data_IF_718674796847
#
_entry.id   IF_718674796847
#
_cell.length_a   1.000
_cell.length_b   1.000
_cell.length_c   1.000
_cell.angle_alpha   90.00
_cell.angle_beta   90.00
_cell.angle_gamma   90.00
#
_symmetry.space_group_name_H-M   'P 1'
#
loop_
_entity.id
_entity.type
_entity.pdbx_description
1 polymer ?
#
# COMPACT_ATOMS: atom_id res chain seq x y z
N UNK A 1 -25.25 -4.84 -13.71
CA UNK A 1 -24.79 -3.32 -13.63
C UNK A 1 -23.51 -3.26 -14.29
N UNK A 2 -23.63 -2.22 -15.18
CA UNK A 2 -22.04 -1.79 -15.60
C UNK A 2 -21.93 -1.09 -14.17
N UNK A 3 -20.21 -1.25 -13.62
CA UNK A 3 -19.91 -0.42 -12.72
C UNK A 3 -19.74 0.65 -13.48
N UNK A 4 -19.60 1.89 -12.63
CA UNK A 4 -19.80 3.32 -13.25
C UNK A 4 -18.32 3.34 -13.10
N UNK A 5 -17.48 3.40 -14.32
CA UNK A 5 -16.11 3.35 -14.15
C UNK A 5 -15.56 4.66 -13.41
N UNK A 6 -15.48 4.63 -12.77
CA UNK A 6 -14.60 6.05 -11.58
C UNK A 6 -13.32 6.67 -12.63
N UNK A 7 -13.19 8.16 -12.85
CA UNK A 7 -12.33 8.85 -13.45
C UNK A 7 -11.15 9.19 -12.30
N UNK A 8 -10.18 9.09 -12.14
CA UNK A 8 -9.11 9.30 -10.85
C UNK A 8 -8.40 10.75 -11.65
N UNK A 9 -8.22 10.92 -13.14
CA UNK A 9 -7.64 11.42 -13.85
C UNK A 9 -5.73 11.14 -13.70
N UNK A 10 -6.11 10.13 -13.65
CA UNK A 10 -4.70 9.25 -14.01
C UNK A 10 -4.35 8.42 -14.92
N UNK A 11 -4.54 8.94 -16.23
CA UNK A 11 -4.59 8.27 -17.84
C UNK A 11 -3.39 9.06 -18.21
N UNK A 12 -2.42 7.85 -18.89
CA UNK A 12 -1.04 8.57 -19.41
C UNK A 12 -0.22 8.46 -17.49
N UNK A 13 -0.59 8.74 -16.51
CA UNK A 13 1.15 8.93 -15.57
C UNK A 13 0.91 7.39 -15.24
N UNK A 14 2.34 7.33 -14.93
CA UNK A 14 3.48 6.04 -14.13
C UNK A 14 3.31 5.82 -12.81
N UNK A 15 2.74 4.30 -12.92
CA UNK A 15 2.60 4.28 -10.95
C UNK A 15 3.76 3.22 -10.88
N UNK A 16 4.00 3.44 -9.43
CA UNK A 16 4.86 2.66 -8.90
C UNK A 16 4.10 1.36 -7.63
N UNK A 17 3.56 0.84 -7.77
CA UNK A 17 3.04 0.01 -6.44
C UNK A 17 4.02 -1.50 -5.82
N UNK A 18 4.67 -1.51 -5.01
CA UNK A 18 4.73 -1.97 -3.56
C UNK A 18 3.92 -2.90 -3.07
N UNK A 19 3.95 -4.35 -3.20
CA UNK A 19 3.66 -5.17 -2.60
C UNK A 19 1.96 -5.20 -3.48
N UNK A 20 2.29 -5.00 -4.57
CA UNK A 20 0.86 -4.87 -6.13
C UNK A 20 0.63 -6.32 -6.30
N UNK A 21 1.64 -7.51 -6.08
CA UNK A 21 0.58 -9.02 -6.50
C UNK A 21 -0.10 -9.51 -6.04
N UNK A 22 -0.96 -8.67 -4.51
CA UNK A 22 -1.71 -9.37 -3.88
C UNK A 22 -2.57 -8.30 -3.09
N UNK A 23 -3.66 -8.44 -2.67
CA UNK A 23 -4.89 -7.65 -1.91
C UNK A 23 -4.88 -6.19 -2.15
N UNK A 24 -5.12 -5.05 -1.40
CA UNK A 24 -5.03 -3.86 -1.68
C UNK A 24 -4.62 -3.41 -2.63
N UNK A 25 -2.83 -3.69 -2.62
CA UNK A 25 -1.71 -3.43 -3.68
C UNK A 25 -2.03 -4.05 -5.32
N UNK A 26 -2.98 -5.23 -5.00
CA UNK A 26 -3.14 -5.72 -6.15
C UNK A 26 -4.86 -4.98 -7.23
N UNK A 27 -5.86 -4.63 -6.04
CA UNK A 27 -6.81 -3.61 -6.36
C UNK A 27 -6.28 -2.33 -6.76
N UNK A 28 -5.51 -1.75 -6.54
CA UNK A 28 -5.32 -0.81 -6.25
C UNK A 28 -4.69 -0.61 -7.99
N UNK A 29 -3.39 -1.76 -8.07
CA UNK A 29 -2.52 -1.21 -9.44
C UNK A 29 -3.98 -1.31 -10.68
N UNK A 30 -5.17 -2.63 -10.34
CA UNK A 30 -6.46 -2.83 -11.56
C UNK A 30 -6.85 -1.51 -11.44
N UNK A 31 -7.39 -0.43 -10.46
CA UNK A 31 -8.08 0.64 -10.75
C UNK A 31 -6.99 1.48 -11.49
N UNK A 32 -6.26 1.69 -11.15
CA UNK A 32 -4.83 3.05 -12.42
C UNK A 32 -4.76 2.48 -13.61
N UNK A 33 -5.05 0.88 -13.76
CA UNK A 33 -5.22 0.61 -14.99
C UNK A 33 -6.48 0.92 -15.90
N UNK A 34 -7.09 1.06 -15.03
CA UNK A 34 -8.42 1.00 -15.68
C UNK A 34 -8.98 2.52 -15.72
N UNK A 35 -7.84 3.16 -15.16
CA UNK A 35 -7.92 4.90 -15.01
C UNK A 35 -7.19 4.97 -16.43
N UNK A 36 -6.84 3.93 -17.23
CA UNK A 36 -5.41 4.77 -17.79
C UNK A 36 -3.82 4.87 -17.72
N UNK A 37 -3.53 5.02 -16.25
CA UNK A 37 -1.86 4.43 -15.93
C UNK A 37 -1.34 3.62 -16.54
N UNK A 38 0.18 4.29 -16.59
CA UNK A 38 1.18 2.89 -16.78
C UNK A 38 1.66 2.21 -15.25
N UNK A 39 1.55 1.23 -15.53
CA UNK A 39 1.40 0.51 -13.61
C UNK A 39 2.76 -0.80 -13.64
N UNK A 40 3.40 -0.05 -12.78
CA UNK A 40 4.44 -0.80 -12.24
C UNK A 40 4.09 -1.74 -10.72
N UNK A 41 4.29 -3.14 -10.90
CA UNK A 41 4.16 -3.72 -9.35
C UNK A 41 5.36 -4.30 -9.33
N UNK A 42 5.37 -4.16 -7.70
CA UNK A 42 6.74 -4.73 -7.13
C UNK A 42 6.37 -5.74 -5.94
N UNK A 43 6.69 -7.36 -6.27
CA UNK A 43 6.75 -8.16 -5.04
C UNK A 43 7.73 -9.05 -4.98
N UNK A 44 7.77 -10.18 -4.28
CA UNK A 44 9.09 -10.81 -4.16
C UNK A 44 8.93 -11.64 -4.91
N UNK A 45 7.97 -13.02 -4.60
CA UNK A 45 7.42 -14.09 -5.62
C UNK A 45 7.32 -13.34 -7.00
N UNK A 46 7.97 -14.31 -7.91
CA UNK A 46 7.77 -14.38 -9.20
C UNK A 46 6.20 -15.00 -9.63
N UNK A 47 6.22 -16.30 -9.20
CA UNK A 47 5.13 -16.65 -9.50
C UNK A 47 3.72 -15.96 -9.34
N UNK A 48 3.76 -15.06 -8.25
CA UNK A 48 2.33 -14.31 -7.86
C UNK A 48 2.57 -12.76 -8.70
N UNK A 49 3.74 -12.40 -8.56
CA UNK A 49 3.84 -11.23 -9.60
C UNK A 49 3.25 -11.82 -11.77
N UNK A 50 3.69 -12.79 -11.68
CA UNK A 50 2.90 -13.28 -13.09
C UNK A 50 1.46 -14.07 -13.03
N UNK A 51 0.81 -14.46 -11.67
CA UNK A 51 -0.28 -14.66 -11.70
C UNK A 51 -1.17 -13.03 -11.74
N UNK A 52 -0.45 -11.92 -10.85
CA UNK A 52 -0.97 -10.41 -10.77
C UNK A 52 -1.27 -9.62 -12.40
N UNK A 53 -0.15 -10.29 -13.04
CA UNK A 53 -0.16 -9.44 -14.60
C UNK A 53 -1.26 -10.27 -15.21
N UNK A 54 -1.65 -11.49 -14.98
CA UNK A 54 -2.61 -12.04 -16.03
C UNK A 54 -3.55 -11.93 -15.44
N UNK A 55 -4.02 -11.82 -14.02
CA UNK A 55 -5.18 -11.19 -13.85
C UNK A 55 -5.50 -9.67 -13.95
N UNK A 56 -4.30 -8.87 -13.94
CA UNK A 56 -4.81 -7.39 -13.96
C UNK A 56 -5.26 -7.35 -15.68
N UNK A 57 -4.59 -8.52 -16.74
CA UNK A 57 -4.80 -8.16 -17.73
C UNK A 57 -6.40 -8.71 -18.47
N UNK A 58 -6.66 -10.15 -17.49
CA UNK A 58 -8.19 -10.50 -17.90
C UNK A 58 -9.03 -9.18 -17.20
N UNK A 59 -9.10 -8.30 -16.61
CA UNK A 59 -9.78 -7.36 -15.57
C UNK A 59 -9.97 -6.50 -16.54
N UNK A 60 -8.87 -5.59 -16.85
CA UNK A 60 -8.67 -4.56 -17.36
C UNK A 60 -8.85 -4.22 -19.06
N UNK A 61 -8.14 -5.39 -19.75
CA UNK A 61 -7.41 -5.59 -20.94
C UNK A 61 -6.11 -4.47 -21.73
N UNK A 62 -5.52 -3.76 -20.02
CA UNK A 62 -4.57 -3.88 -19.98
C UNK A 62 -2.93 -4.34 -19.42
N UNK A 63 -2.03 -3.86 -19.79
CA UNK A 63 -0.75 -4.85 -19.41
C UNK A 63 0.00 -3.86 -18.06
N UNK A 64 -0.28 -4.58 -16.57
CA UNK A 64 0.76 -4.16 -15.76
C UNK A 64 2.16 -4.75 -16.46
N UNK A 65 3.17 -4.36 -15.80
CA UNK A 65 4.79 -4.88 -15.64
C UNK A 65 4.86 -5.05 -13.99
N UNK A 66 5.28 -6.31 -13.94
CA UNK A 66 5.77 -7.34 -13.07
C UNK A 66 7.64 -7.20 -12.78
N UNK A 67 7.99 -6.48 -11.41
CA UNK A 67 9.33 -6.27 -11.29
C UNK A 67 9.82 -7.15 -9.86
N UNK A 68 10.22 -8.27 -10.01
CA UNK A 68 10.53 -8.62 -8.76
C UNK A 68 11.20 -7.58 -7.63
N UNK A 69 11.04 -7.59 -6.66
CA UNK A 69 12.00 -6.22 -5.33
C UNK A 69 11.43 -6.84 -4.10
N UNK A 70 12.30 -7.33 -2.94
CA UNK A 70 12.41 -7.39 -1.68
C UNK A 70 12.72 -5.67 -1.19
N UNK A 71 11.42 -5.10 -0.49
CA UNK A 71 11.76 -3.86 -0.40
C UNK A 71 12.56 -3.72 0.98
N UNK A 72 13.11 -4.45 1.21
CA UNK A 72 13.64 -4.74 2.66
C UNK A 72 15.82 -4.70 2.41
N UNK A 73 15.89 -4.71 0.37
CA UNK A 73 17.12 -4.28 0.04
C UNK A 73 16.97 -2.75 -0.18
N UNK A 74 17.79 -2.06 -0.05
CA UNK A 74 18.06 -1.05 -0.83
C UNK A 74 18.86 -1.30 -2.06
N UNK A 75 19.48 -2.30 -2.32
CA UNK A 75 20.00 -2.18 -3.69
C UNK A 75 18.59 -2.84 -4.49
N UNK A 76 17.87 -3.57 -4.22
CA UNK A 76 16.53 -4.61 -4.95
C UNK A 76 15.68 -3.29 -5.33
N UNK A 77 15.32 -2.29 -4.31
CA UNK A 77 14.44 -1.34 -4.44
C UNK A 77 15.26 -0.36 -5.45
N UNK A 78 16.81 0.14 -5.63
CA UNK A 78 17.12 0.93 -6.64
C UNK A 78 17.27 0.27 -7.68
N UNK A 79 17.05 -1.27 -8.12
CA UNK A 79 17.59 -1.62 -9.41
C UNK A 79 16.09 -1.31 -9.92
N UNK A 80 14.79 -2.16 -8.72
CA UNK A 80 13.47 -1.83 -9.47
C UNK A 80 12.80 -0.75 -10.22
N UNK A 81 13.09 0.63 -9.24
CA UNK A 81 13.10 1.94 -9.80
C UNK A 81 14.01 1.94 -11.23
N UNK A 82 15.16 1.91 -11.07
CA UNK A 82 15.78 2.14 -12.34
C UNK A 82 15.62 1.34 -13.65
N UNK A 83 15.24 0.26 -13.03
CA UNK A 83 14.02 -0.83 -14.61
C UNK A 83 13.00 -0.31 -14.77
N UNK A 84 12.12 0.54 -14.00
CA UNK A 84 11.27 1.49 -14.68
C UNK A 84 11.59 2.10 -15.06
N UNK A 85 12.66 3.02 -15.24
CA UNK A 85 12.83 4.43 -15.91
C UNK A 85 13.22 4.31 -16.98
N UNK A 86 14.46 2.66 -16.99
CA UNK A 86 14.72 2.05 -18.68
C UNK A 86 13.71 2.03 -19.44
N UNK A 87 12.47 1.26 -18.88
CA UNK A 87 11.45 1.07 -19.70
C UNK A 87 10.58 2.06 -19.85
N UNK A 88 10.34 2.89 -19.44
CA UNK A 88 10.06 4.45 -19.60
C UNK A 88 10.40 5.40 -20.55
N UNK A 89 12.17 4.84 -20.44
CA UNK A 89 12.85 6.04 -21.50
C UNK A 89 13.21 6.92 -21.09
N UNK A 90 13.82 7.88 -21.70
CA UNK A 90 14.62 9.14 -21.85
C UNK A 90 13.63 10.32 -20.92
N UNK A 91 13.79 11.17 -19.84
CA UNK A 91 13.16 12.03 -19.04
C UNK A 91 12.14 11.53 -18.65
N UNK A 92 12.04 10.00 -17.78
CA UNK A 92 11.00 9.28 -16.95
C UNK A 92 10.77 10.49 -16.11
N UNK A 93 9.66 10.38 -15.88
CA UNK A 93 8.82 10.73 -14.48
C UNK A 93 8.15 9.82 -13.91
N UNK A 94 7.89 9.56 -12.46
CA UNK A 94 7.24 8.89 -11.40
C UNK A 94 6.03 9.73 -10.93
N UNK A 95 4.99 9.74 -11.26
CA UNK A 95 3.51 10.52 -10.89
C UNK A 95 3.40 10.12 -9.96
N UNK A 96 3.35 8.48 -9.46
CA UNK A 96 2.30 7.96 -8.53
C UNK A 96 3.44 6.77 -7.93
N UNK A 97 4.08 6.91 -6.47
CA UNK A 97 4.12 5.65 -5.56
C UNK A 97 2.85 5.31 -4.62
N UNK A 98 2.77 4.16 -4.56
CA UNK A 98 2.22 3.26 -3.51
C UNK A 98 2.99 2.40 -2.70
N UNK A 99 3.01 2.40 -1.71
CA UNK A 99 4.18 1.70 -0.57
C UNK A 99 2.84 0.78 0.43
N UNK A 100 2.23 -0.24 -0.62
CA UNK A 100 1.43 -1.23 -0.04
C UNK A 100 2.26 -2.61 0.40
N UNK A 101 3.56 -2.87 0.16
CA UNK A 101 4.43 -3.79 1.06
C UNK A 101 4.23 -3.94 2.25
N UNK A 102 3.67 -5.30 2.98
CA UNK A 102 3.52 -4.90 4.40
C UNK A 102 3.35 -6.43 5.08
N UNK A 103 4.09 -6.49 6.23
CA UNK A 103 3.99 -7.84 7.31
C UNK A 103 3.00 -7.05 8.19
N UNK A 104 2.37 -8.29 8.52
CA UNK A 104 1.81 -8.68 9.99
C UNK A 104 1.84 -9.78 10.55
N UNK A 105 2.22 -9.45 11.98
CA UNK A 105 2.01 -11.04 13.16
C UNK A 105 1.09 -10.61 14.32
N UNK A 106 0.06 -11.08 14.51
CA UNK A 106 -0.22 -11.02 15.78
C UNK A 106 0.50 -11.38 17.01
N UNK A 107 1.15 -10.58 17.67
CA UNK A 107 2.05 -11.83 19.00
C UNK A 107 1.56 -10.71 20.51
N UNK A 108 1.83 -11.29 21.23
CA UNK A 108 2.04 -11.00 22.95
C UNK A 108 3.50 -9.96 23.16
N UNK A 109 3.28 -8.89 23.49
CA UNK A 109 5.33 -8.66 23.56
C UNK A 109 6.00 -9.69 24.58
N UNK A 110 5.86 -10.31 25.34
CA UNK A 110 6.35 -11.34 26.30
C UNK A 110 6.76 -12.41 25.40
N UNK A 111 6.09 -12.49 24.36
CA UNK A 111 6.31 -13.79 23.16
C UNK A 111 7.32 -13.06 22.18
N UNK A 112 7.39 -11.89 21.86
CA UNK A 112 8.22 -11.32 20.77
C UNK A 112 9.32 -11.19 20.84
N UNK A 113 9.81 -12.07 19.97
CA UNK A 113 11.80 -12.22 19.53
C UNK A 113 12.43 -10.70 18.41
N UNK A 114 13.64 -10.97 18.78
CA UNK A 114 14.24 -9.67 18.20
C UNK A 114 14.13 -9.94 16.76
N UNK A 115 14.09 -11.23 16.29
CA UNK A 115 13.91 -11.47 15.10
C UNK A 115 12.17 -11.22 14.27
N UNK A 116 11.34 -11.57 14.46
CA UNK A 116 10.10 -10.84 14.76
C UNK A 116 10.28 -9.33 15.15
N UNK A 117 10.75 -8.70 15.61
CA UNK A 117 10.79 -6.91 15.85
C UNK A 117 11.59 -6.57 14.35
N UNK A 118 12.83 -7.39 13.88
CA UNK A 118 13.78 -6.80 13.33
C UNK A 118 12.97 -7.32 11.60
N UNK A 119 12.32 -8.22 11.56
CA UNK A 119 10.92 -8.57 10.41
C UNK A 119 10.00 -7.52 10.05
N UNK A 120 9.29 -7.17 10.81
CA UNK A 120 8.39 -6.36 10.83
C UNK A 120 8.75 -4.77 10.57
N UNK A 121 10.08 -4.46 11.13
CA UNK A 121 10.05 -3.09 10.79
C UNK A 121 10.82 -3.17 9.81
N UNK A 122 11.90 -4.20 9.46
CA UNK A 122 12.22 -4.55 7.63
C UNK A 122 11.40 -4.02 6.86
N UNK A 123 10.77 -4.70 7.11
CA UNK A 123 9.43 -4.55 5.91
C UNK A 123 8.50 -3.46 5.74
N UNK A 124 7.73 -3.15 7.15
CA UNK A 124 6.63 -2.19 7.32
C UNK A 124 7.32 -0.48 7.46
N UNK A 125 8.75 -0.46 7.87
CA UNK A 125 9.53 0.86 8.22
C UNK A 125 10.66 1.01 7.05
N UNK A 126 11.18 0.16 7.53
CA UNK A 126 12.39 0.09 6.11
C UNK A 126 11.97 0.24 4.98
N UNK A 127 11.51 -1.17 4.33
CA UNK A 127 11.04 -0.81 3.48
C UNK A 127 10.37 0.22 2.54
N UNK A 128 9.48 0.82 3.37
CA UNK A 128 8.47 2.30 2.81
C UNK A 128 9.60 3.35 2.50
N UNK A 129 10.63 3.63 3.62
CA UNK A 129 11.54 4.08 3.38
C UNK A 129 12.55 4.10 2.61
N UNK A 130 12.99 3.01 2.31
CA UNK A 130 14.19 2.47 1.27
C UNK A 130 13.53 2.45 -0.22
N UNK A 131 12.34 2.20 -0.64
CA UNK A 131 11.38 2.61 -2.06
C UNK A 131 11.36 4.03 -2.14
N UNK A 132 10.77 4.12 -1.18
CA UNK A 132 10.72 5.66 -1.48
C UNK A 132 12.09 7.06 -1.78
N UNK A 133 13.11 6.24 -1.20
CA UNK A 133 14.24 6.65 -1.32
C UNK A 133 14.88 7.00 -2.71
N UNK A 134 14.67 5.53 -3.31
CA UNK A 134 14.85 4.93 -4.59
C UNK A 134 14.34 5.72 -5.58
N UNK A 135 12.97 6.39 -5.11
CA UNK A 135 12.25 6.68 -6.37
C UNK A 135 12.40 8.46 -5.96
N UNK A 136 12.91 9.10 -5.44
CA UNK A 136 13.18 10.26 -4.75
C UNK A 136 13.94 11.23 -6.18
N UNK A 137 15.07 10.43 -7.06
CA UNK A 137 15.23 11.33 -8.40
C UNK A 137 14.51 11.33 -9.36
N UNK A 138 13.60 10.54 -9.36
CA UNK A 138 12.39 10.15 -10.30
C UNK A 138 10.96 11.33 -10.13
N UNK A 139 10.73 11.55 -8.81
CA UNK A 139 9.47 12.18 -7.91
C UNK A 139 10.00 13.60 -8.41
N UNK A 140 8.59 14.48 -9.11
CA UNK A 140 8.32 15.90 -9.82
C UNK A 140 7.78 16.35 -9.27
N UNK A 141 7.44 17.58 -9.42
CA UNK A 141 6.24 18.46 -9.34
C UNK A 141 4.81 18.16 -9.72
N UNK A 142 3.90 18.04 -8.70
CA UNK A 142 3.05 17.13 -9.40
C UNK A 142 2.74 15.81 -9.08
N UNK A 143 3.86 14.60 -8.69
CA UNK A 143 3.86 13.45 -7.72
C UNK A 143 3.35 13.31 -6.74
N UNK A 144 2.84 12.17 -6.73
CA UNK A 144 2.35 11.63 -5.17
C UNK A 144 2.82 9.94 -4.65
N UNK A 145 3.11 10.41 -3.19
CA UNK A 145 3.22 9.52 -2.53
C UNK A 145 1.94 8.85 -1.99
N UNK A 146 2.21 7.46 -1.60
CA UNK A 146 0.67 7.30 -0.63
C UNK A 146 1.35 6.11 0.00
N UNK A 147 1.44 5.90 1.30
CA UNK A 147 1.65 5.01 2.49
C UNK A 147 0.64 4.46 2.87
N UNK A 148 0.66 2.94 3.08
CA UNK A 148 -0.69 2.06 3.39
C UNK A 148 0.25 1.96 4.71
N UNK A 149 -0.41 2.66 5.81
CA UNK A 149 -0.60 2.35 7.48
C UNK A 149 -1.57 1.23 7.95
N UNK A 150 -2.01 1.36 9.03
CA UNK A 150 -3.05 0.82 9.35
C UNK A 150 -4.18 1.49 10.61
N UNK A 151 -5.24 1.03 10.64
CA UNK A 151 -6.04 1.80 11.96
C UNK A 151 -4.87 1.26 13.26
N UNK A 152 -4.21 0.04 13.26
CA UNK A 152 -3.63 -0.05 14.47
C UNK A 152 -2.35 0.92 14.66
N UNK A 153 -2.42 2.00 13.81
CA UNK A 153 -1.36 3.49 14.06
C UNK A 153 -1.87 4.12 14.53
N UNK A 154 -3.61 4.24 14.51
CA UNK A 154 -4.66 5.46 14.92
C UNK A 154 -5.23 4.72 16.89
N UNK A 155 -5.20 3.43 16.81
CA UNK A 155 -5.91 2.94 17.80
C UNK A 155 -4.83 2.10 18.31
N UNK A 156 -4.54 1.22 19.60
CA UNK A 156 -4.39 0.24 20.41
C UNK A 156 -4.69 -0.83 19.73
N UNK A 157 -4.21 -2.32 19.27
CA UNK A 157 -5.11 -3.14 19.14
C UNK A 157 -4.41 -3.98 19.84
N UNK A 158 -4.93 -5.27 20.72
CA UNK A 158 -4.35 -6.51 21.62
C UNK A 158 -2.95 -7.11 20.55
N UNK A 159 -2.96 -7.67 21.55
CA UNK A 159 -1.71 -8.64 20.84
C UNK A 159 -0.91 -8.15 19.73
N UNK A 160 -1.01 -6.44 19.28
CA UNK A 160 -0.30 -5.74 18.11
C UNK A 160 0.73 -5.10 18.85
N UNK A 161 1.22 -5.44 19.53
CA UNK A 161 2.21 -4.08 20.22
C UNK A 161 3.72 -3.04 18.85
N UNK A 162 3.98 -4.65 18.60
CA UNK A 162 4.70 -4.40 17.20
C UNK A 162 4.47 -4.04 16.48
N UNK A 163 3.12 -4.58 15.78
CA UNK A 163 2.26 -3.84 14.48
C UNK A 163 2.19 -2.20 14.59
N UNK A 164 1.37 -1.97 15.81
CA UNK A 164 0.92 -1.01 16.15
C UNK A 164 2.08 0.51 15.63
N UNK A 165 3.11 0.08 16.49
CA UNK A 165 4.53 1.11 16.36
C UNK A 165 5.22 0.77 14.85
N UNK A 166 4.87 -0.31 14.26
CA UNK A 166 5.33 -0.23 13.16
C UNK A 166 4.88 0.79 11.91
N UNK A 167 3.31 0.86 12.32
CA UNK A 167 2.48 1.43 11.54
C UNK A 167 1.97 2.84 11.93
N UNK A 168 2.68 3.07 13.20
CA UNK A 168 2.64 4.65 14.02
C UNK A 168 4.28 5.21 13.67
N UNK A 169 5.08 4.41 13.18
CA UNK A 169 6.25 5.09 12.70
C UNK A 169 5.95 5.18 10.59
N UNK A 170 4.85 4.51 9.92
CA UNK A 170 4.65 5.11 8.56
C UNK A 170 3.94 6.18 8.70
N UNK A 171 3.23 6.66 9.92
CA UNK A 171 2.60 7.47 10.16
C UNK A 171 3.29 8.84 10.27
N UNK A 172 4.14 8.43 11.14
CA UNK A 172 5.01 9.32 11.50
C UNK A 172 5.77 10.03 10.08
N UNK A 173 6.65 8.97 9.38
CA UNK A 173 7.14 8.85 8.39
C UNK A 173 6.88 9.64 7.18
N UNK A 174 5.11 9.52 6.84
CA UNK A 174 4.44 10.42 5.67
C UNK A 174 3.93 11.94 6.00
N UNK A 175 4.13 12.59 7.29
CA UNK A 175 4.12 13.65 8.32
C UNK A 175 5.29 14.18 7.44
N UNK A 176 6.72 13.93 7.89
CA UNK A 176 8.01 14.43 7.83
C UNK A 176 7.87 14.63 6.43
N UNK A 177 7.88 13.24 6.09
CA UNK A 177 7.97 13.49 4.45
C UNK A 177 7.32 14.58 2.99
N UNK A 178 6.27 15.09 4.05
CA UNK A 178 5.09 15.58 3.15
C UNK A 178 5.70 17.42 3.49
N UNK A 179 6.50 17.33 4.29
CA UNK A 179 6.95 18.82 4.89
C UNK A 179 8.04 18.62 3.59
N UNK A 180 9.28 17.84 3.99
CA UNK A 180 10.67 17.50 3.23
C UNK A 180 10.83 17.94 1.37
N UNK A 181 9.05 17.26 0.94
CA UNK A 181 9.32 17.27 -0.33
C UNK A 181 7.90 17.92 -1.03
N UNK A 182 7.40 18.81 -0.23
CA UNK A 182 6.53 19.90 -0.25
C UNK A 182 7.46 21.77 -1.41
N UNK A 183 6.92 22.27 -2.13
CA UNK A 183 5.75 21.79 -2.54
C UNK A 183 5.84 21.35 -3.85
N UNK A 184 6.86 20.27 -4.25
CA UNK A 184 6.63 19.22 -5.48
C UNK A 184 5.83 18.38 -5.49
N UNK A 185 5.72 17.84 -4.59
CA UNK A 185 5.30 16.09 -4.22
C UNK A 185 4.37 16.25 -2.80
N UNK A 186 3.25 15.26 -3.13
CA UNK A 186 2.11 15.38 -2.02
C UNK A 186 2.70 14.29 -0.99
N UNK A 187 2.88 13.86 -0.17
CA UNK A 187 2.76 12.63 0.76
C UNK A 187 1.82 12.27 1.69
N UNK A 188 1.08 11.31 1.22
CA UNK A 188 -0.08 11.13 2.83
C UNK A 188 -0.43 9.55 2.90
N UNK A 189 -0.57 9.18 3.63
CA UNK A 189 -0.99 8.41 4.15
C UNK A 189 -2.95 7.44 4.16
N UNK A 190 -2.92 6.35 3.95
CA UNK A 190 -3.92 5.09 4.15
C UNK A 190 -3.87 4.48 5.10
N UNK A 191 -4.95 4.15 6.24
CA UNK A 191 -4.59 3.27 7.02
C UNK A 191 -6.02 2.54 7.17
N UNK A 192 -6.30 1.56 6.40
CA UNK A 192 -6.89 0.39 6.47
C UNK A 192 -7.13 -0.13 7.77
N UNK A 193 -8.41 -0.72 8.09
CA UNK A 193 -8.64 -1.76 9.13
C UNK A 193 -8.50 -3.10 8.34
N UNK A 194 -8.92 -4.20 9.03
CA UNK A 194 -9.32 -5.20 8.54
C UNK A 194 -9.79 -5.49 7.26
N UNK A 195 -9.14 -5.74 6.07
CA UNK A 195 -9.58 -5.90 4.87
C UNK A 195 -9.75 -7.20 4.28
N UNK A 196 -10.70 -7.89 3.68
CA UNK A 196 -10.28 -9.30 3.19
C UNK A 196 -9.27 -9.43 1.85
N UNK A 197 -8.40 -9.92 2.44
CA UNK A 197 -7.12 -10.14 1.86
C UNK A 197 -6.32 -12.14 1.62
N UNK A 198 -5.45 -11.88 1.25
CA UNK A 198 -4.58 -13.20 1.98
C UNK A 198 -3.89 -13.10 2.93
N UNK A 199 -3.68 -11.74 3.71
CA UNK A 199 -3.09 -11.36 5.11
C UNK A 199 -4.09 -11.38 5.80
N UNK A 200 -5.48 -11.08 5.64
CA UNK A 200 -6.79 -11.51 6.36
C UNK A 200 -6.85 -12.93 6.42
N UNK A 201 -7.02 -13.68 5.88
CA UNK A 201 -6.96 -15.03 5.78
C UNK A 201 -5.89 -15.83 6.01
N UNK A 202 -4.95 -15.58 6.38
CA UNK A 202 -3.94 -16.04 6.94
C UNK A 202 -3.80 -15.59 8.58
N UNK A 203 -4.22 -14.42 8.58
CA UNK A 203 -4.14 -14.14 10.10
C UNK A 203 -5.66 -14.91 11.00
N UNK A 204 -6.30 -15.10 10.18
CA UNK A 204 -7.62 -16.41 10.81
C UNK A 204 -7.17 -17.61 10.96
N UNK A 205 -6.02 -18.14 10.28
CA UNK A 205 -5.38 -19.21 10.32
C UNK A 205 -4.58 -19.77 11.34
N UNK A 206 -3.74 -18.40 11.64
CA UNK A 206 -2.84 -18.32 12.69
C UNK A 206 -3.08 -17.77 14.28
N UNK A 207 -4.65 -17.44 14.40
CA UNK A 207 -5.42 -17.78 15.67
C UNK A 207 -5.78 -18.76 16.03
N UNK A 208 -5.55 -20.16 15.36
CA UNK A 208 -5.87 -20.93 15.66
C UNK A 208 -7.33 -21.12 16.36
N UNK A 209 -8.52 -20.85 15.81
CA UNK A 209 -10.01 -20.31 16.53
C UNK A 209 -10.12 -19.38 17.28
N UNK A 210 -9.33 -18.52 17.95
CA UNK A 210 -8.95 -17.87 18.77
C UNK A 210 -10.37 -16.78 18.40
N UNK A 211 -10.61 -16.52 16.89
CA UNK A 211 -11.83 -15.63 16.51
C UNK A 211 -12.14 -16.10 15.17
N UNK A 212 -13.70 -15.65 14.82
CA UNK A 212 -14.38 -15.82 13.61
C UNK A 212 -14.09 -14.50 12.57
N UNK A 213 -14.28 -14.34 11.46
CA UNK A 213 -14.65 -13.79 10.41
C UNK A 213 -16.14 -12.88 11.03
N UNK A 214 -16.77 -13.60 11.57
CA UNK A 214 -18.04 -13.14 11.83
C UNK A 214 -17.43 -12.04 13.17
N UNK A 215 -16.45 -12.48 13.84
CA UNK A 215 -16.02 -11.68 15.49
C UNK A 215 -15.53 -10.50 15.13
N UNK A 216 -14.74 -10.79 13.96
CA UNK A 216 -14.17 -9.31 13.14
C UNK A 216 -15.16 -8.31 12.67
N UNK A 217 -15.99 -8.81 12.13
CA UNK A 217 -17.29 -8.10 11.40
C UNK A 217 -18.15 -7.47 12.70
N UNK A 218 -19.01 -7.90 13.65
CA UNK A 218 -18.48 -7.38 14.69
C UNK A 218 -18.06 -6.28 15.70
N UNK A 219 -16.89 -6.26 15.64
CA UNK A 219 -16.03 -4.79 16.17
C UNK A 219 -16.78 -4.00 15.47
N UNK A 220 -16.58 -3.71 14.15
CA UNK A 220 -17.01 -2.82 13.29
C UNK A 220 -18.08 -1.73 13.54
N UNK A 221 -18.29 -0.82 14.10
CA UNK A 221 -19.55 0.04 13.43
C UNK A 221 -20.30 -0.31 12.15
N UNK A 222 -19.85 -0.58 11.13
CA UNK A 222 -20.07 -1.03 9.70
C UNK A 222 -20.90 -2.62 9.85
N UNK A 223 -20.12 -3.47 10.90
CA UNK A 223 -20.79 -4.45 11.12
C UNK A 223 -20.02 -5.43 10.03
N UNK A 224 -18.87 -5.06 9.10
CA UNK A 224 -17.98 -5.96 8.55
C UNK A 224 -17.08 -5.51 8.14
N UNK A 225 -16.08 -6.65 7.44
CA UNK A 225 -14.70 -6.32 7.35
C UNK A 225 -14.84 -5.26 5.72
N UNK A 226 -13.86 -4.95 5.33
CA UNK A 226 -13.59 -3.18 4.01
C UNK A 226 -13.20 -4.60 3.00
N UNK A 227 -13.67 -4.50 2.09
CA UNK A 227 -13.12 -4.81 0.74
C UNK A 227 -11.64 -3.94 0.34
N UNK A 228 -11.46 -5.02 -0.44
CA UNK A 228 -9.81 -4.65 -1.51
C UNK A 228 -10.12 -3.57 -2.01
N UNK A 229 -11.35 -3.25 -2.89
CA UNK A 229 -11.90 -2.35 -4.04
C UNK A 229 -12.61 -0.90 -3.30
N UNK A 230 -12.73 -1.21 -1.87
CA UNK A 230 -13.04 0.12 -1.01
C UNK A 230 -12.12 0.83 -0.71
N UNK A 231 -10.57 0.30 -0.19
CA UNK A 231 -9.69 0.97 0.34
C UNK A 231 -8.59 1.27 -1.16
N UNK A 232 -8.54 0.47 -2.52
CA UNK A 232 -8.04 0.97 -3.29
C UNK A 232 -8.78 2.26 -3.88
N UNK A 233 -9.72 2.50 -3.97
CA UNK A 233 -10.61 3.61 -4.09
C UNK A 233 -10.24 4.40 -3.06
N UNK A 234 -10.17 5.03 -2.37
CA UNK A 234 -9.46 5.83 -1.25
C UNK A 234 -7.50 5.61 -1.92
N UNK A 235 -6.98 4.99 -1.64
CA UNK A 235 -5.81 4.93 -2.46
C UNK A 235 -5.42 5.86 -4.05
N UNK A 236 -6.25 5.55 -4.56
CA UNK A 236 -6.37 6.28 -5.78
C UNK A 236 -6.93 7.27 -5.83
N UNK A 237 -8.04 7.61 -5.11
CA UNK A 237 -8.49 9.18 -4.69
C UNK A 237 -7.15 9.83 -4.32
N UNK A 238 -6.82 9.61 -3.25
CA UNK A 238 -5.86 10.54 -2.51
C UNK A 238 -4.18 10.68 -3.41
N UNK A 239 -3.90 9.52 -4.67
CA UNK A 239 -3.07 9.82 -5.67
C UNK A 239 -3.40 10.38 -6.49
N UNK A 240 -4.99 10.85 -7.09
CA UNK A 240 -5.28 11.53 -7.80
C UNK A 240 -4.91 13.17 -7.79
N UNK A 241 -4.32 13.90 -8.83
CA UNK A 241 -4.00 15.12 -9.17
C UNK A 241 -5.15 15.87 -9.09
N UNK A 242 -6.45 15.60 -8.64
CA UNK A 242 -7.55 16.66 -8.35
C UNK A 242 -7.23 16.89 -6.93
N UNK A 243 -6.84 16.20 -6.13
CA UNK A 243 -6.41 16.22 -4.69
C UNK A 243 -5.24 16.71 -4.10
N UNK A 244 -4.91 18.13 -5.03
CA UNK A 244 -3.67 19.07 -4.99
C UNK A 244 -3.21 19.65 -4.16
N UNK A 245 -4.45 19.45 -3.25
CA UNK A 245 -4.01 20.48 -1.74
C UNK A 245 -3.84 19.34 -0.61
N UNK A 246 -3.77 18.54 -0.91
CA UNK A 246 -4.23 16.92 0.46
C UNK A 246 -2.44 16.60 0.47
N UNK A 247 -1.52 16.88 1.22
CA UNK A 247 -0.16 16.36 1.59
C UNK A 247 -0.18 16.44 3.17
N UNK A 248 0.48 15.32 3.92
CA UNK A 248 0.75 14.77 5.01
C UNK A 248 -0.27 14.86 5.78
N UNK A 249 -1.54 14.17 4.92
CA UNK A 249 -2.90 13.49 5.56
C UNK A 249 -2.94 11.97 6.09
N UNK A 250 -3.69 11.87 7.03
CA UNK A 250 -3.78 10.07 7.38
C UNK A 250 -5.35 10.21 7.60
N UNK A 251 -5.82 8.78 6.14
CA UNK A 251 -7.06 8.76 5.73
C UNK A 251 -7.14 7.60 6.74
N UNK A 252 -8.12 7.22 7.24
CA UNK A 252 -9.09 6.37 7.78
C UNK A 252 -9.78 5.70 6.99
N UNK A 253 -9.71 4.16 6.49
CA UNK A 253 -11.04 3.53 5.89
C UNK A 253 -11.02 2.31 6.44
N UNK A 254 -11.97 2.30 7.73
CA UNK A 254 -11.73 1.55 8.84
C UNK A 254 -12.81 1.14 9.78
N UNK A 255 -14.32 1.36 8.79
CA UNK A 255 -15.46 0.93 8.86
C UNK A 255 -15.72 1.58 10.26
N UNK A 256 -15.24 2.73 10.97
CA UNK A 256 -15.49 3.44 11.52
C UNK A 256 -14.90 3.21 12.84
N UNK A 257 -13.79 1.99 13.36
CA UNK A 257 -13.13 1.30 14.85
C UNK A 257 -12.61 2.78 15.33
N UNK A 258 -11.98 3.73 14.51
CA UNK A 258 -11.48 4.50 15.15
C UNK A 258 -12.40 5.57 15.49
N UNK A 259 -13.40 6.19 15.18
CA UNK A 259 -14.50 7.17 15.22
C UNK A 259 -14.91 7.76 16.75
N UNK A 260 -14.30 6.46 18.14
CA UNK A 260 -14.98 6.78 18.82
C UNK A 260 -13.83 6.51 20.26
#
# INVERSE_FOLDING_TARGET
>A
MMEKKLNYGCEGLCAVISGGTSGIGLETARRLLDDGARVYILGRSRERGMQAMHYLHEKTGQNAVYIPCDVTSSEQCTHAINKVAALEGDGFQLDILVNSAGFYREQRLEQLTEADFDAMMAVNVKGTMLLTQAALPYLKSGSAVVNIASDAALSGNYGCTLYCASKGAVVAFTRALALDLAPEVRVNCVCPADVDTPLLAKQLVDADGGYTLADMAAAYPLQRVGRTDEVAHVICSVASPANSFMTGSVVAVDGGITAG
#
